data_IF_868755768630
#
_entry.id   IF_868755768630
#
_cell.length_a   1.000
_cell.length_b   1.000
_cell.length_c   1.000
_cell.angle_alpha   90.00
_cell.angle_beta   90.00
_cell.angle_gamma   90.00
#
_symmetry.space_group_name_H-M   'P 1'
#
loop_
_entity.id
_entity.type
_entity.pdbx_description
1 polymer ?
#
# COMPACT_ATOMS: atom_id res chain seq x y z
N UNK A 1 -48.33 3.34 9.39
CA UNK A 1 -48.05 2.32 8.56
C UNK A 1 -47.22 2.90 7.96
N UNK A 2 -46.09 3.40 8.45
CA UNK A 2 -44.87 3.59 7.58
C UNK A 2 -44.25 2.61 6.14
N UNK A 3 -44.14 3.11 5.09
CA UNK A 3 -43.60 1.82 3.80
C UNK A 3 -42.12 1.87 4.39
N UNK A 4 -41.74 0.47 4.24
CA UNK A 4 -40.00 0.38 4.37
C UNK A 4 -39.83 0.92 2.80
N UNK A 5 -38.43 1.50 3.75
CA UNK A 5 -37.25 2.02 2.26
C UNK A 5 -37.54 0.93 1.29
N UNK A 6 -37.57 1.23 -0.02
CA UNK A 6 -37.41 -0.37 -1.23
C UNK A 6 -36.03 -0.71 -0.35
N UNK A 7 -35.87 -2.27 -0.19
CA UNK A 7 -34.52 -2.85 -0.63
C UNK A 7 -34.23 -2.51 -1.82
N UNK A 8 -33.27 -1.82 -2.54
CA UNK A 8 -32.20 -1.60 -3.63
C UNK A 8 -31.59 -3.10 -3.14
N UNK A 9 -31.53 -4.18 -4.59
CA UNK A 9 -30.93 -4.85 -4.90
C UNK A 9 -29.62 -4.84 -4.58
N UNK A 10 -28.74 -5.15 -3.49
CA UNK A 10 -27.14 -5.07 -3.13
C UNK A 10 -26.42 -5.41 -5.20
N UNK A 11 -26.54 -4.94 -5.77
CA UNK A 11 -25.37 -5.27 -7.38
C UNK A 11 -24.21 -5.19 -7.19
N UNK A 12 -23.58 -5.31 -8.28
CA UNK A 12 -22.17 -5.22 -8.75
C UNK A 12 -22.09 -4.36 -9.23
N UNK A 13 -20.94 -3.31 -9.00
CA UNK A 13 -20.58 -2.35 -11.12
C UNK A 13 -18.88 -2.53 -10.88
N UNK A 14 -18.58 -1.98 -12.06
CA UNK A 14 -16.89 -1.57 -12.40
C UNK A 14 -16.95 -0.31 -12.30
N UNK A 15 -15.66 0.05 -11.34
CA UNK A 15 -15.97 1.65 -10.67
C UNK A 15 -14.15 1.87 -11.79
N UNK A 16 -14.46 2.67 -11.56
CA UNK A 16 -12.84 3.52 -12.36
C UNK A 16 -12.69 4.97 -11.36
N UNK A 17 -11.16 4.99 -10.36
CA UNK A 17 -11.06 6.00 -9.86
C UNK A 17 -9.19 6.13 -9.89
N UNK A 18 -9.47 7.21 -10.59
CA UNK A 18 -7.94 7.72 -10.45
C UNK A 18 -6.96 7.77 -9.56
N UNK A 19 -7.70 8.14 -8.02
CA UNK A 19 -7.36 8.46 -7.05
C UNK A 19 -6.82 7.16 -6.19
N UNK A 20 -7.31 6.34 -6.31
CA UNK A 20 -7.21 5.28 -5.69
C UNK A 20 -6.38 4.38 -6.50
N UNK A 21 -6.31 4.96 -7.89
CA UNK A 21 -5.06 3.86 -8.86
C UNK A 21 -3.48 4.78 -8.29
N UNK A 22 -3.87 5.79 -7.98
CA UNK A 22 -2.82 6.30 -7.82
C UNK A 22 -2.09 6.64 -6.28
N UNK A 23 -2.78 6.54 -5.29
CA UNK A 23 -2.59 5.66 -3.66
C UNK A 23 -1.95 4.64 -3.77
N UNK A 24 -2.43 4.04 -4.54
CA UNK A 24 -1.47 2.64 -4.74
C UNK A 24 -0.15 2.68 -5.86
N UNK A 25 0.31 3.55 -6.87
CA UNK A 25 1.24 4.06 -7.71
C UNK A 25 1.95 4.86 -6.66
N UNK A 26 1.72 5.50 -5.84
CA UNK A 26 2.69 5.95 -4.86
C UNK A 26 2.95 5.25 -4.06
N UNK A 27 2.32 4.36 -3.82
CA UNK A 27 2.66 3.22 -2.81
C UNK A 27 3.86 2.71 -3.18
N UNK A 28 3.93 1.70 -4.56
CA UNK A 28 5.04 1.18 -5.33
C UNK A 28 5.79 1.69 -5.60
N UNK A 29 5.91 3.46 -5.74
CA UNK A 29 6.90 4.27 -6.72
C UNK A 29 8.09 4.55 -5.40
N UNK A 30 7.34 4.92 -4.09
CA UNK A 30 8.42 5.76 -3.12
C UNK A 30 8.22 4.94 -2.49
N UNK A 31 7.27 4.35 -1.53
CA UNK A 31 7.15 2.73 -0.49
C UNK A 31 7.85 1.69 -0.08
N UNK A 32 7.97 0.98 0.58
CA UNK A 32 8.38 0.00 1.00
C UNK A 32 7.78 -1.33 0.62
N UNK A 33 7.18 -1.24 -0.05
CA UNK A 33 6.00 -2.57 -0.43
C UNK A 33 6.58 -3.69 -0.92
N UNK A 34 6.87 -4.77 -0.22
CA UNK A 34 7.37 -5.63 -0.99
C UNK A 34 7.51 -6.06 -2.36
N UNK A 35 6.34 -6.35 -2.87
CA UNK A 35 5.83 -6.68 -4.44
C UNK A 35 6.81 -5.58 -5.10
N UNK A 36 6.75 -4.91 -4.96
CA UNK A 36 7.27 -3.30 -6.08
C UNK A 36 8.82 -3.66 -6.00
N UNK A 37 9.73 -3.96 -5.58
CA UNK A 37 10.91 -3.99 -5.85
C UNK A 37 11.40 -5.59 -7.05
N UNK A 38 10.06 -6.41 -6.91
CA UNK A 38 10.50 -7.63 -7.43
C UNK A 38 9.36 -7.78 -8.30
N UNK A 39 8.68 -6.95 -8.96
CA UNK A 39 7.28 -7.31 -9.61
C UNK A 39 8.07 -6.75 -11.30
N UNK A 40 8.60 -7.32 -12.16
CA UNK A 40 9.07 -6.74 -13.04
C UNK A 40 7.92 -5.24 -13.80
N UNK A 41 7.00 -5.82 -13.81
CA UNK A 41 5.89 -4.16 -14.30
C UNK A 41 5.69 -3.47 -13.88
N UNK A 42 6.51 -3.41 -12.31
CA UNK A 42 6.50 -2.12 -11.13
C UNK A 42 7.80 -1.60 -11.05
N UNK A 43 8.42 -2.20 -11.87
CA UNK A 43 10.26 -1.62 -11.56
C UNK A 43 10.21 -0.52 -11.88
N UNK A 44 9.31 -0.28 -13.81
CA UNK A 44 9.54 1.26 -14.16
C UNK A 44 8.72 2.00 -13.26
N UNK A 45 8.19 1.98 -12.12
CA UNK A 45 7.29 3.25 -11.41
C UNK A 45 8.64 3.26 -10.43
N UNK A 46 9.15 2.30 -10.14
CA UNK A 46 10.26 2.58 -8.88
C UNK A 46 11.39 3.39 -9.57
N UNK A 47 11.91 2.84 -10.89
CA UNK A 47 13.13 3.41 -11.33
C UNK A 47 12.98 4.78 -11.84
N UNK A 48 12.06 5.24 -12.27
CA UNK A 48 11.75 6.28 -13.01
C UNK A 48 11.99 7.76 -11.93
N UNK A 49 11.95 7.24 -10.68
CA UNK A 49 12.06 8.46 -9.70
C UNK A 49 13.43 9.23 -9.37
N UNK A 50 13.48 10.43 -9.50
CA UNK A 50 14.95 10.86 -8.84
C UNK A 50 14.74 11.00 -7.11
N UNK A 51 16.14 10.82 -7.07
CA UNK A 51 16.36 10.78 -5.46
C UNK A 51 15.53 12.14 -4.73
N UNK A 52 15.35 13.34 -5.35
CA UNK A 52 14.33 14.36 -4.65
C UNK A 52 13.28 14.30 -4.57
N UNK A 53 12.77 13.48 -6.21
CA UNK A 53 11.57 13.01 -5.73
C UNK A 53 10.82 12.28 -5.06
N UNK A 54 11.56 11.10 -4.15
CA UNK A 54 11.64 10.31 -3.41
C UNK A 54 11.77 11.17 -1.68
N UNK A 55 12.55 12.13 -1.46
CA UNK A 55 12.70 13.09 -0.59
C UNK A 55 11.10 13.64 -0.32
N UNK A 56 10.65 14.18 -1.18
CA UNK A 56 9.60 14.79 -1.63
C UNK A 56 8.42 13.84 -0.94
N UNK A 57 8.17 12.69 -1.68
CA UNK A 57 7.78 11.34 -1.29
C UNK A 57 7.50 11.50 0.21
N UNK A 58 8.95 11.21 0.81
CA UNK A 58 8.76 10.78 2.25
C UNK A 58 7.94 12.43 3.15
N UNK A 59 8.21 13.49 2.87
CA UNK A 59 7.57 14.42 3.42
C UNK A 59 6.61 14.34 3.28
N UNK A 60 5.37 14.13 2.55
CA UNK A 60 4.18 13.64 2.43
C UNK A 60 3.54 12.84 2.67
N UNK A 61 4.59 11.54 2.14
CA UNK A 61 3.89 9.84 2.69
C UNK A 61 4.47 9.04 3.60
N UNK A 62 5.71 9.65 4.37
CA UNK A 62 6.81 8.98 5.13
C UNK A 62 6.48 8.58 6.44
N UNK A 63 5.69 9.22 6.94
CA UNK A 63 4.44 8.46 8.02
C UNK A 63 3.32 8.07 8.21
N UNK A 64 2.96 8.25 6.81
CA UNK A 64 1.40 7.53 6.47
C UNK A 64 1.75 5.80 6.84
N UNK A 65 2.68 5.26 7.02
CA UNK A 65 3.10 3.62 7.07
C UNK A 65 2.63 2.89 5.61
N UNK A 66 2.50 1.89 5.81
CA UNK A 66 2.37 0.63 4.67
C UNK A 66 1.77 1.15 3.01
N UNK A 67 0.41 1.91 3.12
CA UNK A 67 -0.38 2.35 1.73
C UNK A 67 -0.50 3.62 2.09
N UNK A 68 -0.21 4.58 0.93
CA UNK A 68 -1.19 5.77 0.25
C UNK A 68 -2.42 5.80 0.42
N UNK A 69 -3.19 6.30 0.93
CA UNK A 69 -4.52 6.66 0.77
C UNK A 69 -5.04 8.04 1.03
N UNK A 70 -3.97 8.88 0.95
CA UNK A 70 -4.53 10.62 0.52
C UNK A 70 -5.38 11.03 -0.51
N UNK A 71 -4.93 10.15 -1.82
CA UNK A 71 -5.88 11.06 -2.84
C UNK A 71 -7.39 10.26 -2.64
N UNK A 72 -7.60 8.81 -2.27
CA UNK A 72 -8.68 8.35 -1.97
C UNK A 72 -9.07 9.10 -0.58
N UNK A 73 -8.98 9.62 0.44
CA UNK A 73 -9.53 10.15 1.39
C UNK A 73 -9.93 11.93 0.88
N UNK A 74 -8.80 12.44 -0.03
CA UNK A 74 -8.99 13.82 -0.71
C UNK A 74 -10.08 13.52 -1.51
N UNK A 75 -10.36 12.83 -2.61
CA UNK A 75 -11.60 12.35 -2.97
C UNK A 75 -12.97 11.92 -2.97
N UNK A 76 -12.86 11.36 -1.67
CA UNK A 76 -13.79 11.47 -0.79
C UNK A 76 -14.55 12.48 -0.21
N UNK A 77 -13.35 13.11 0.32
CA UNK A 77 -14.61 14.90 0.63
C UNK A 77 -14.44 15.59 -0.85
N UNK A 78 -13.73 15.85 -1.42
CA UNK A 78 -14.15 16.29 -2.96
C UNK A 78 -15.39 15.71 -3.57
N UNK A 79 -15.77 14.67 -3.26
CA UNK A 79 -17.00 13.89 -3.94
C UNK A 79 -17.01 13.31 -5.31
N UNK A 80 -15.60 13.40 -5.60
CA UNK A 80 -14.60 12.47 -7.40
C UNK A 80 -14.45 11.30 -6.67
N UNK A 81 -14.66 10.49 -5.51
CA UNK A 81 -13.87 9.30 -5.69
C UNK A 81 -13.99 8.12 -6.78
N UNK A 82 -15.29 8.44 -7.99
CA UNK A 82 -15.38 6.87 -9.08
C UNK A 82 -14.82 8.58 -9.79
N UNK A 83 -14.30 9.32 -9.91
CA UNK A 83 -13.66 10.18 -11.30
C UNK A 83 -12.39 9.34 -11.69
N UNK A 84 -12.89 8.91 -13.08
CA UNK A 84 -12.02 8.24 -13.76
C UNK A 84 -10.72 9.12 -14.36
N UNK A 85 -10.86 10.38 -15.05
CA UNK A 85 -9.64 11.65 -15.59
C UNK A 85 -9.38 12.05 -14.54
N UNK A 86 -7.84 12.29 -14.74
CA UNK A 86 -7.01 12.66 -13.44
C UNK A 86 -7.06 14.23 -13.40
N UNK A 87 -7.43 14.93 -14.59
CA UNK A 87 -7.46 16.53 -14.81
C UNK A 87 -8.39 16.85 -13.80
N UNK A 88 -9.96 16.20 -14.36
CA UNK A 88 -10.95 16.26 -13.45
C UNK A 88 -11.23 16.08 -12.06
N UNK A 89 -10.82 14.87 -11.73
CA UNK A 89 -10.18 14.31 -10.35
C UNK A 89 -9.56 15.54 -9.41
N UNK A 90 -8.63 15.84 -10.05
CA UNK A 90 -7.16 16.79 -9.05
C UNK A 90 -7.67 18.05 -9.54
N UNK A 91 -8.59 18.64 -10.45
CA UNK A 91 -8.96 19.93 -10.26
C UNK A 91 -10.45 20.28 -9.48
N UNK A 92 -10.97 19.64 -9.15
CA UNK A 92 -12.03 19.57 -8.33
C UNK A 92 -11.96 19.68 -6.87
N UNK A 93 -10.32 18.71 -6.65
CA UNK A 93 -10.03 18.27 -5.38
C UNK A 93 -9.10 19.47 -4.92
N UNK A 94 -8.45 20.33 -5.81
CA UNK A 94 -7.52 21.49 -5.60
C UNK A 94 -8.10 22.78 -5.56
N UNK A 95 -9.41 22.81 -5.57
CA UNK A 95 -10.34 23.59 -5.56
C UNK A 95 -11.27 23.39 -4.25
N UNK A 96 -11.31 22.30 -3.31
CA UNK A 96 -12.18 21.73 -1.96
C UNK A 96 -11.66 22.57 -1.42
N UNK A 97 -12.89 23.57 -0.44
CA UNK A 97 -12.48 24.19 0.49
C UNK A 97 -12.85 23.45 1.65
N UNK A 98 -12.41 23.83 3.22
CA UNK A 98 -13.16 23.07 4.33
C UNK A 98 -14.47 22.69 4.11
N UNK A 99 -15.25 23.62 3.88
CA UNK A 99 -16.67 24.33 3.91
C UNK A 99 -17.18 23.12 2.64
N UNK A 100 -16.75 23.04 1.56
CA UNK A 100 -17.04 22.30 0.35
C UNK A 100 -17.19 20.59 0.75
N UNK A 101 -15.63 20.51 1.84
CA UNK A 101 -15.47 19.31 1.87
C UNK A 101 -16.70 18.45 2.98
N UNK A 102 -16.82 19.34 3.94
CA UNK A 102 -18.12 19.45 4.80
C UNK A 102 -19.52 18.91 4.22
N UNK A 103 -19.82 20.09 3.49
CA UNK A 103 -20.98 19.58 2.50
C UNK A 103 -21.25 18.68 1.85
N UNK A 104 -20.16 18.34 1.07
CA UNK A 104 -19.61 17.25 0.09
C UNK A 104 -19.76 15.75 1.12
N UNK A 105 -19.09 15.68 2.50
CA UNK A 105 -19.08 14.34 3.07
C UNK A 105 -20.54 14.36 3.66
N UNK A 106 -20.92 15.80 4.30
CA UNK A 106 -22.72 15.58 4.68
C UNK A 106 -23.55 14.50 3.87
N UNK A 107 -23.37 15.07 2.81
CA UNK A 107 -24.76 14.68 1.67
C UNK A 107 -24.79 12.82 1.63
N UNK A 108 -22.86 12.55 1.35
CA UNK A 108 -22.53 11.25 1.79
C UNK A 108 -23.11 10.66 3.03
N UNK A 109 -22.78 11.32 4.08
CA UNK A 109 -23.03 10.91 5.44
C UNK A 109 -24.95 10.75 5.87
N UNK A 110 -25.37 11.80 5.33
CA UNK A 110 -27.07 12.03 5.46
C UNK A 110 -27.98 10.71 5.39
N UNK A 111 -27.50 9.53 4.55
CA UNK A 111 -28.08 8.49 4.74
C UNK A 111 -27.91 7.34 6.36
N UNK A 112 -27.29 8.18 7.04
CA UNK A 112 -26.53 7.40 8.45
C UNK A 112 -27.03 8.19 9.48
N UNK A 113 -27.96 9.44 9.20
CA UNK A 113 -28.12 10.45 10.23
C UNK A 113 -26.89 10.86 10.75
N UNK A 114 -25.80 11.17 9.99
CA UNK A 114 -24.61 11.84 10.27
C UNK A 114 -24.76 13.45 9.89
N UNK A 115 -24.19 14.47 10.87
CA UNK A 115 -23.90 15.68 10.58
C UNK A 115 -22.62 16.31 10.73
N UNK A 116 -22.17 17.40 10.43
CA UNK A 116 -20.95 17.98 11.19
C UNK A 116 -21.62 18.80 12.60
N UNK A 117 -20.42 18.88 13.51
CA UNK A 117 -20.69 19.52 14.75
C UNK A 117 -20.34 20.96 14.90
N UNK A 118 -21.52 21.82 14.70
CA UNK A 118 -21.35 23.52 14.93
C UNK A 118 -20.99 23.97 16.01
N UNK A 119 -20.57 23.39 17.06
CA UNK A 119 -20.02 23.61 17.98
C UNK A 119 -18.18 23.71 17.70
N UNK A 120 -18.03 22.73 17.17
CA UNK A 120 -16.31 22.96 16.80
C UNK A 120 -15.92 23.97 15.45
N UNK A 121 -14.55 23.99 15.45
CA UNK A 121 -14.18 24.66 14.35
C UNK A 121 -14.46 24.25 13.13
N UNK A 122 -14.39 24.29 11.93
CA UNK A 122 -14.78 23.74 10.79
C UNK A 122 -13.67 22.80 10.53
N UNK A 123 -12.84 23.19 10.95
CA UNK A 123 -11.22 21.57 10.54
C UNK A 123 -12.08 20.84 11.30
N UNK A 124 -11.99 20.70 12.60
CA UNK A 124 -11.87 19.44 13.72
C UNK A 124 -13.59 19.16 13.47
N UNK A 125 -14.54 19.86 13.20
CA UNK A 125 -15.93 19.38 12.31
C UNK A 125 -15.39 18.51 11.32
N UNK A 126 -14.71 18.97 10.42
CA UNK A 126 -14.34 17.96 9.45
C UNK A 126 -14.11 16.57 9.76
N UNK A 127 -12.67 16.45 10.69
CA UNK A 127 -12.20 15.52 11.02
C UNK A 127 -13.08 14.53 11.80
N UNK A 128 -13.77 14.84 12.77
CA UNK A 128 -14.76 14.33 13.59
C UNK A 128 -15.81 14.27 13.10
N UNK A 129 -16.26 14.60 11.87
CA UNK A 129 -17.32 13.69 10.82
C UNK A 129 -17.30 12.91 9.85
N UNK A 130 -15.37 12.74 9.22
CA UNK A 130 -14.96 11.78 8.58
C UNK A 130 -14.20 10.56 9.59
N UNK A 131 -13.95 10.87 10.55
CA UNK A 131 -13.40 10.15 11.28
C UNK A 131 -15.20 8.96 11.95
N UNK A 132 -16.07 9.55 12.02
CA UNK A 132 -16.91 9.01 12.47
C UNK A 132 -17.96 8.18 11.29
N UNK A 133 -17.77 8.84 9.73
CA UNK A 133 -18.17 8.23 8.67
C UNK A 133 -17.48 6.62 8.48
N UNK A 134 -16.45 6.99 8.66
CA UNK A 134 -15.31 5.72 7.93
C UNK A 134 -15.71 4.46 9.46
N UNK A 135 -15.70 4.90 10.64
CA UNK A 135 -15.80 3.91 11.92
C UNK A 135 -17.42 3.42 11.54
N UNK A 136 -18.24 3.53 11.07
CA UNK A 136 -19.62 3.38 11.26
C UNK A 136 -19.22 2.63 9.60
N UNK A 137 -18.80 2.62 9.15
CA UNK A 137 -18.68 1.81 7.65
C UNK A 137 -18.61 0.34 8.32
N UNK A 138 -17.02 -0.21 9.41
CA UNK A 138 -17.54 -1.12 9.72
C UNK A 138 -18.17 -1.73 10.89
N UNK A 139 -18.30 -0.55 11.56
CA UNK A 139 -19.81 -1.14 12.49
C UNK A 139 -20.87 -1.36 11.78
N UNK A 140 -21.13 -0.87 10.90
CA UNK A 140 -23.05 -1.44 10.48
C UNK A 140 -22.55 -2.62 9.65
N UNK A 141 -21.26 -3.62 9.89
CA UNK A 141 -21.39 -4.76 9.13
C UNK A 141 -20.94 -5.77 10.28
N UNK A 142 -20.85 -5.18 11.89
CA UNK A 142 -20.71 -5.79 12.50
C UNK A 142 -19.27 -6.10 13.15
N UNK A 143 -17.93 -5.37 12.61
CA UNK A 143 -17.11 -5.60 12.86
C UNK A 143 -17.24 -4.65 13.83
N UNK A 144 -16.63 -5.11 15.05
CA UNK A 144 -16.04 -4.24 15.97
C UNK A 144 -14.16 -4.01 15.01
N UNK A 145 -14.43 -2.78 14.54
CA UNK A 145 -13.02 -2.46 14.70
C UNK A 145 -12.01 -2.95 15.49
N UNK A 146 -11.08 -3.55 15.96
CA UNK A 146 -10.32 -4.07 17.07
C UNK A 146 -9.93 -2.60 17.63
N UNK A 147 -9.83 -2.52 18.50
CA UNK A 147 -9.44 -1.23 19.37
C UNK A 147 -8.04 -0.83 18.65
N UNK A 148 -8.02 -0.53 17.66
CA UNK A 148 -6.13 -0.41 17.03
C UNK A 148 -6.61 1.01 17.45
N UNK A 149 -5.83 1.66 18.32
CA UNK A 149 -5.61 3.43 18.72
C UNK A 149 -5.02 3.89 17.82
N UNK A 150 -4.61 2.98 16.55
CA UNK A 150 -3.59 3.81 15.21
C UNK A 150 -4.51 3.86 14.15
N UNK A 151 -5.96 3.57 14.63
CA UNK A 151 -6.72 3.32 13.18
C UNK A 151 -7.29 5.30 13.02
N UNK A 152 -7.71 5.30 14.10
CA UNK A 152 -8.35 6.74 14.41
C UNK A 152 -7.51 7.85 14.62
N UNK A 153 -6.23 7.78 14.83
CA UNK A 153 -4.78 8.26 14.39
C UNK A 153 -4.50 8.98 13.44
N UNK A 154 -4.46 8.01 12.50
CA UNK A 154 -4.05 7.68 10.85
C UNK A 154 -4.98 8.46 10.36
N UNK A 155 -6.55 7.89 10.55
CA UNK A 155 -7.13 8.94 9.98
C UNK A 155 -7.42 10.56 9.79
N UNK A 156 -6.73 10.86 11.30
CA UNK A 156 -7.33 12.32 11.76
C UNK A 156 -5.42 12.38 10.66
N UNK A 157 -4.59 12.26 10.64
CA UNK A 157 -3.34 12.56 9.99
C UNK A 157 -3.78 12.70 8.84
N UNK A 158 -4.34 12.17 7.99
CA UNK A 158 -4.91 11.75 6.43
C UNK A 158 -5.64 13.15 6.71
N UNK A 159 -6.65 13.31 7.01
CA UNK A 159 -7.54 14.50 6.77
C UNK A 159 -6.47 15.40 6.90
N UNK A 160 -5.68 15.95 8.14
CA UNK A 160 -5.23 16.96 8.42
C UNK A 160 -4.51 17.48 6.90
N UNK A 161 -3.89 16.23 6.52
CA UNK A 161 -3.30 16.26 5.01
C UNK A 161 -3.43 16.42 4.15
N UNK A 162 -4.90 16.11 3.81
CA UNK A 162 -6.25 16.17 2.91
C UNK A 162 -6.43 18.22 3.13
N UNK A 163 -6.23 18.48 4.13
CA UNK A 163 -6.59 20.15 4.08
C UNK A 163 -5.19 20.99 3.80
N UNK A 164 -4.14 20.29 4.12
CA UNK A 164 -2.90 21.02 3.34
C UNK A 164 -2.68 21.20 2.04
N UNK A 165 -3.03 19.99 1.32
CA UNK A 165 -3.16 20.03 -0.52
C UNK A 165 -4.51 21.20 -0.41
N UNK A 166 -5.57 20.99 -0.12
CA UNK A 166 -7.04 21.44 -0.46
C UNK A 166 -6.28 23.01 -0.89
N UNK A 167 -7.60 23.80 -1.59
CA UNK A 167 -7.28 25.40 -1.76
C UNK A 167 -7.11 26.29 -0.73
N UNK A 168 -6.15 26.96 -0.79
CA UNK A 168 -5.54 27.68 0.78
C UNK A 168 -4.26 26.86 1.69
N UNK A 169 -4.41 25.93 1.61
CA UNK A 169 -3.49 24.59 2.05
C UNK A 169 -1.94 25.23 2.10
N UNK A 170 -1.23 24.73 3.10
CA UNK A 170 0.14 25.26 3.01
C UNK A 170 1.21 24.42 2.06
N UNK A 171 0.59 23.03 2.02
CA UNK A 171 1.05 22.15 0.43
C UNK A 171 0.91 22.13 -0.95
N UNK A 172 -0.52 23.17 -0.80
CA UNK A 172 -0.90 22.89 -2.01
C UNK A 172 -0.54 22.91 -3.18
N UNK A 173 0.12 24.09 -3.75
CA UNK A 173 1.15 24.18 -4.84
C UNK A 173 2.40 23.39 -4.89
N UNK A 174 3.01 22.88 -4.05
CA UNK A 174 4.14 21.78 -4.42
C UNK A 174 3.58 20.63 -4.38
N UNK A 175 2.82 20.42 -3.62
CA UNK A 175 2.57 18.77 -3.70
C UNK A 175 1.41 18.49 -5.00
N UNK A 176 0.90 18.94 -5.40
CA UNK A 176 0.04 19.20 -7.34
C UNK A 176 1.08 19.45 -7.78
N UNK A 177 1.82 20.59 -8.00
CA UNK A 177 3.09 20.75 -8.60
C UNK A 177 4.04 19.04 -9.20
N UNK A 178 4.36 18.25 -7.82
CA UNK A 178 5.44 16.97 -7.26
C UNK A 178 4.43 15.68 -8.10
N UNK A 179 2.90 15.83 -7.23
CA UNK A 179 1.96 14.98 -8.34
C UNK A 179 1.72 14.61 -9.57
N UNK A 180 1.76 16.08 -10.29
CA UNK A 180 2.01 16.64 -11.94
C UNK A 180 2.94 15.66 -12.65
N UNK A 181 3.92 16.50 -11.76
CA UNK A 181 5.06 15.44 -12.31
C UNK A 181 5.07 13.75 -12.93
N UNK A 182 4.93 13.20 -11.47
CA UNK A 182 4.81 12.19 -11.67
C UNK A 182 3.37 11.47 -12.52
N UNK A 183 2.56 12.23 -12.28
CA UNK A 183 1.71 11.73 -13.34
C UNK A 183 2.27 11.90 -14.53
N UNK A 184 2.11 12.59 -14.85
CA UNK A 184 2.66 12.80 -16.50
C UNK A 184 3.95 12.24 -17.11
N UNK A 185 4.87 12.55 -16.15
CA UNK A 185 6.39 11.86 -16.47
C UNK A 185 6.91 10.48 -16.38
N UNK A 186 5.94 9.55 -16.14
CA UNK A 186 6.20 8.59 -14.72
C UNK A 186 4.86 7.41 -14.99
N UNK A 187 3.79 7.51 -14.51
CA UNK A 187 3.07 7.05 -13.98
C UNK A 187 2.09 6.84 -15.61
N UNK A 188 1.49 8.18 -16.11
CA UNK A 188 0.81 8.21 -17.37
C UNK A 188 1.52 7.18 -18.25
N UNK A 189 2.20 7.60 -18.89
CA UNK A 189 2.97 6.80 -19.72
C UNK A 189 3.25 4.89 -19.52
N UNK A 190 3.57 4.57 -18.29
CA UNK A 190 3.69 3.57 -17.55
C UNK A 190 2.13 2.61 -17.82
N UNK A 191 1.16 4.00 -17.81
CA UNK A 191 -0.61 2.86 -17.82
C UNK A 191 -1.15 2.66 -19.07
N UNK A 192 -0.79 3.69 -19.83
CA UNK A 192 -0.76 3.43 -21.39
C UNK A 192 -0.30 1.76 -21.57
N UNK A 193 1.19 1.55 -21.15
CA UNK A 193 1.73 0.21 -21.32
C UNK A 193 0.87 -0.47 -20.72
N UNK A 194 0.03 -0.53 -20.14
CA UNK A 194 -0.30 -1.39 -19.41
C UNK A 194 -2.28 -1.45 -20.23
N UNK A 195 -2.62 -0.79 -21.01
CA UNK A 195 -3.74 -0.80 -21.90
C UNK A 195 -4.64 -2.16 -21.97
N UNK A 196 -3.57 -2.99 -22.97
CA UNK A 196 -3.77 -4.50 -23.33
C UNK A 196 -4.30 -5.09 -22.40
N UNK A 197 -3.07 -4.38 -21.04
CA UNK A 197 -3.50 -5.72 -19.75
C UNK A 197 -4.97 -5.31 -19.34
N UNK A 198 -5.41 -4.13 -19.13
CA UNK A 198 -5.90 -3.66 -18.42
C UNK A 198 -7.42 -4.01 -19.02
N UNK A 199 -7.80 -4.12 -20.18
CA UNK A 199 -8.79 -4.47 -21.35
C UNK A 199 -9.11 -5.92 -20.94
N UNK A 200 -7.92 -6.89 -20.96
CA UNK A 200 -8.02 -8.21 -20.92
C UNK A 200 -8.42 -8.53 -18.96
N UNK A 201 -8.27 -7.80 -18.21
CA UNK A 201 -8.73 -8.42 -16.64
C UNK A 201 -10.15 -7.37 -16.54
N UNK A 202 -10.51 -6.53 -17.83
CA UNK A 202 -11.98 -6.49 -17.38
C UNK A 202 -12.76 -7.03 -18.02
N UNK A 203 -12.46 -7.95 -19.05
CA UNK A 203 -12.75 -9.43 -19.90
C UNK A 203 -12.92 -10.86 -18.64
N UNK A 204 -11.90 -10.90 -18.33
CA UNK A 204 -11.74 -11.84 -17.46
C UNK A 204 -12.96 -11.05 -15.82
N UNK A 205 -12.77 -10.00 -15.59
CA UNK A 205 -13.71 -9.79 -14.47
C UNK A 205 -15.22 -10.50 -14.92
N UNK A 206 -15.55 -9.51 -16.33
CA UNK A 206 -16.87 -9.99 -16.57
C UNK A 206 -17.25 -11.46 -16.43
N UNK A 207 -16.40 -11.54 -16.93
CA UNK A 207 -16.16 -13.47 -17.40
C UNK A 207 -16.81 -13.84 -16.09
N UNK A 208 -15.98 -13.94 -15.12
CA UNK A 208 -15.63 -14.18 -13.73
C UNK A 208 -17.75 -13.74 -12.44
N UNK A 209 -17.81 -12.69 -13.27
CA UNK A 209 -18.92 -12.51 -12.35
C UNK A 209 -19.83 -13.12 -13.37
N UNK A 210 -19.91 -13.52 -14.33
CA UNK A 210 -20.83 -14.19 -15.38
C UNK A 210 -21.68 -13.46 -15.66
N UNK A 211 -22.45 -13.92 -16.74
CA UNK A 211 -23.52 -13.37 -17.60
C UNK A 211 -24.76 -12.92 -16.57
N UNK A 212 -24.81 -12.36 -15.49
CA UNK A 212 -25.28 -12.44 -14.36
C UNK A 212 -25.86 -10.57 -15.06
N UNK A 213 -26.71 -10.57 -15.06
CA UNK A 213 -27.68 -8.85 -15.16
C UNK A 213 -27.57 -8.29 -14.00
N UNK A 214 -26.32 -7.20 -13.91
CA UNK A 214 -26.15 -6.48 -12.39
C UNK A 214 -27.24 -6.57 -11.16
N UNK A 215 -28.34 -6.91 -11.72
CA UNK A 215 -29.66 -7.04 -10.74
C UNK A 215 -29.80 -7.91 -9.57
N UNK A 216 -28.81 -9.15 -9.68
CA UNK A 216 -29.89 -10.25 -9.35
C UNK A 216 -29.22 -11.27 -8.55
N UNK A 217 -27.88 -11.44 -8.37
CA UNK A 217 -26.62 -12.17 -7.58
C UNK A 217 -25.65 -11.72 -6.96
N UNK A 218 -25.03 -11.21 -5.43
CA UNK A 218 -23.86 -11.24 -5.57
C UNK A 218 -22.77 -12.48 -5.92
N UNK A 219 -21.81 -12.12 -6.32
CA UNK A 219 -21.04 -13.35 -7.22
C UNK A 219 -20.70 -13.77 -5.93
N UNK A 220 -20.48 -15.19 -6.35
CA UNK A 220 -19.77 -16.11 -5.50
C UNK A 220 -18.46 -15.78 -5.57
N UNK A 221 -18.01 -15.33 -4.25
CA UNK A 221 -16.25 -14.93 -4.42
C UNK A 221 -15.52 -15.67 -4.06
N UNK A 222 -15.66 -17.12 -4.34
CA UNK A 222 -14.67 -18.22 -3.91
C UNK A 222 -13.73 -17.80 -5.03
N UNK A 223 -13.47 -17.44 -5.61
CA UNK A 223 -13.17 -16.53 -7.06
C UNK A 223 -12.20 -15.86 -6.50
N UNK A 224 -12.19 -14.56 -5.71
CA UNK A 224 -11.41 -13.66 -4.88
C UNK A 224 -10.00 -14.84 -4.74
N UNK A 225 -8.55 -14.51 -4.77
CA UNK A 225 -7.61 -14.79 -4.18
C UNK A 225 -7.80 -14.78 -2.67
N UNK A 226 -7.36 -16.25 -1.74
CA UNK A 226 -7.59 -16.10 -0.50
C UNK A 226 -7.00 -14.89 0.15
N UNK A 227 -6.01 -14.19 -0.09
CA UNK A 227 -5.45 -12.97 0.44
C UNK A 227 -5.85 -11.54 0.02
N UNK A 228 -6.77 -11.44 -0.96
CA UNK A 228 -7.86 -10.16 -0.68
C UNK A 228 -8.15 -9.97 1.03
N UNK A 229 -7.76 -8.57 1.67
CA UNK A 229 -7.44 -8.22 2.68
C UNK A 229 -9.23 -8.21 2.79
N UNK A 230 -10.17 -8.64 1.64
CA UNK A 230 -11.63 -8.48 2.57
C UNK A 230 -11.60 -9.45 2.88
N UNK A 231 -11.26 -10.86 2.47
CA UNK A 231 -11.16 -11.89 2.80
C UNK A 231 -11.34 -12.31 4.11
N UNK A 232 -9.96 -11.38 4.82
CA UNK A 232 -9.20 -11.56 5.75
C UNK A 232 -10.64 -11.45 7.30
N UNK A 233 -11.41 -10.35 6.83
CA UNK A 233 -12.59 -10.27 7.74
C UNK A 233 -13.67 -10.67 7.10
N UNK A 234 -14.45 -11.76 7.92
CA UNK A 234 -15.17 -12.73 7.84
C UNK A 234 -16.36 -11.50 7.87
N UNK A 235 -16.49 -10.56 8.14
CA UNK A 235 -17.96 -9.69 8.68
C UNK A 235 -17.88 -9.08 7.36
N UNK A 236 -16.72 -8.94 6.85
CA UNK A 236 -17.12 -8.26 5.31
C UNK A 236 -17.81 -8.98 4.20
N UNK A 237 -17.26 -10.38 4.65
CA UNK A 237 -17.34 -11.05 3.51
C UNK A 237 -18.95 -11.82 3.96
N UNK A 238 -18.97 -12.04 4.87
CA UNK A 238 -20.53 -11.70 5.60
C UNK A 238 -21.68 -10.66 4.90
N UNK A 239 -21.33 -9.46 4.93
CA UNK A 239 -21.71 -8.42 4.48
C UNK A 239 -22.20 -8.46 3.38
N UNK A 240 -21.26 -8.79 2.34
CA UNK A 240 -21.20 -8.84 0.96
C UNK A 240 -22.09 -10.37 0.63
N UNK A 241 -21.90 -11.19 1.16
CA UNK A 241 -23.08 -12.54 1.01
C UNK A 241 -24.50 -12.25 1.51
N UNK A 242 -24.71 -11.47 2.39
CA UNK A 242 -26.23 -10.87 2.96
C UNK A 242 -26.72 -10.18 2.18
N UNK A 243 -26.29 -9.13 0.89
CA UNK A 243 -26.50 -8.30 0.02
C UNK A 243 -26.58 -6.58 0.81
N UNK A 244 -25.86 -6.79 1.98
CA UNK A 244 -26.13 -5.90 2.91
C UNK A 244 -24.89 -4.50 1.85
N UNK A 245 -24.16 -4.83 1.58
CA UNK A 245 -23.10 -4.22 1.10
C UNK A 245 -23.15 -4.46 -0.70
N UNK A 246 -23.28 -3.44 -1.53
CA UNK A 246 -23.12 -3.25 -2.65
C UNK A 246 -21.45 -3.51 -3.28
N UNK A 247 -20.92 -4.62 -4.09
CA UNK A 247 -19.46 -4.73 -4.69
C UNK A 247 -19.45 -3.46 -5.66
N UNK A 248 -18.00 -3.25 -5.85
CA UNK A 248 -17.52 -1.67 -6.19
C UNK A 248 -16.30 -2.53 -6.96
N UNK A 249 -15.98 -3.40 -7.87
CA UNK A 249 -14.95 -3.52 -8.66
C UNK A 249 -13.63 -2.95 -9.03
N UNK A 250 -12.76 -2.48 -8.86
CA UNK A 250 -11.87 -1.29 -9.08
C UNK A 250 -10.78 -1.96 -9.93
N UNK A 251 -10.43 -1.88 -11.09
CA UNK A 251 -9.15 -2.81 -11.93
C UNK A 251 -8.02 -2.07 -11.55
N UNK A 252 -7.19 -2.89 -11.61
CA UNK A 252 -5.60 -2.51 -10.83
C UNK A 252 -4.65 -2.80 -12.00
N UNK A 253 -4.55 -1.60 -12.38
CA UNK A 253 -3.02 -1.97 -13.33
C UNK A 253 -1.71 -2.60 -12.95
N UNK A 254 -1.71 -2.39 -11.61
CA UNK A 254 -0.10 -3.51 -11.41
C UNK A 254 -0.53 -5.00 -11.49
N UNK A 255 -1.50 -5.46 -11.58
CA UNK A 255 -1.78 -6.82 -11.71
C UNK A 255 -1.82 -7.60 -10.44
N UNK A 256 -2.20 -7.31 -9.61
CA UNK A 256 -2.21 -8.09 -7.83
C UNK A 256 -3.66 -7.44 -7.33
N UNK A 257 -4.55 -8.01 -6.49
CA UNK A 257 -5.27 -7.45 -6.37
C UNK A 257 -5.00 -7.51 -4.28
N UNK A 258 -4.73 -6.48 -3.98
CA UNK A 258 -4.81 -6.64 -2.66
C UNK A 258 -5.16 -5.43 -1.22
N UNK A 259 -6.29 -4.08 -2.37
CA UNK A 259 -6.89 -3.32 -1.45
C UNK A 259 -7.93 -3.80 -1.40
N UNK A 260 -8.53 -3.25 -0.69
CA UNK A 260 -10.17 -2.50 -0.23
C UNK A 260 -10.04 -1.26 0.17
N UNK A 261 -11.40 -0.70 0.03
CA UNK A 261 -11.91 0.51 0.81
C UNK A 261 -13.58 0.27 1.43
N UNK A 262 -13.42 0.37 2.19
CA UNK A 262 -14.84 0.39 2.73
C UNK A 262 -15.57 1.34 3.13
N UNK A 263 -16.85 2.15 2.62
CA UNK A 263 -17.32 3.12 2.95
C UNK A 263 -19.02 2.43 3.66
N UNK A 264 -19.50 3.40 4.30
CA UNK A 264 -20.76 3.33 4.74
C UNK A 264 -21.47 3.22 3.55
N UNK A 265 -22.34 1.68 3.53
CA UNK A 265 -23.15 1.60 2.81
C UNK A 265 -22.72 0.74 1.76
N UNK A 266 -21.06 0.79 1.18
CA UNK A 266 -20.78 0.48 -0.07
C UNK A 266 -19.54 -0.35 0.43
N UNK A 267 -18.51 -1.57 -0.76
CA UNK A 267 -17.26 -1.74 -0.41
C UNK A 267 -16.51 -1.86 -1.91
N UNK A 268 -15.09 -0.99 -1.93
CA UNK A 268 -14.69 -1.42 -3.38
C UNK A 268 -13.78 -2.41 -2.87
N UNK A 269 -13.26 -3.20 -3.99
CA UNK A 269 -12.48 -3.63 -4.32
C UNK A 269 -11.76 -4.18 -5.57
N UNK A 270 -10.46 -4.54 -5.27
CA UNK A 270 -9.62 -4.30 -6.03
C UNK A 270 -9.25 -5.77 -6.68
N UNK A 271 -9.21 -5.70 -8.27
CA UNK A 271 -9.18 -7.34 -8.78
C UNK A 271 -8.21 -7.45 -9.42
N UNK A 272 -7.57 -7.94 -9.49
CA UNK A 272 -6.52 -8.41 -10.65
C UNK A 272 -6.99 -10.09 -11.01
N UNK A 273 -5.45 -10.29 -11.61
CA UNK A 273 -5.57 -11.44 -12.41
C UNK A 273 -5.14 -12.70 -11.28
N UNK A 274 -6.14 -13.93 -10.54
CA UNK A 274 -5.67 -14.70 -10.06
C UNK A 274 -3.83 -16.03 -10.18
N UNK A 275 -3.26 -15.91 -9.16
CA UNK A 275 -1.88 -16.35 -9.36
C UNK A 275 -0.74 -15.43 -9.14
N UNK A 276 -1.27 -14.22 -10.20
CA UNK A 276 -0.39 -13.05 -10.16
C UNK A 276 0.23 -12.53 -8.98
N UNK A 277 -0.37 -12.49 -7.49
CA UNK A 277 -0.04 -12.23 -6.29
C UNK A 277 1.04 -13.44 -5.56
N UNK A 278 0.44 -14.15 -6.30
CA UNK A 278 1.48 -15.58 -5.60
C UNK A 278 2.26 -15.62 -6.09
N UNK A 279 3.01 -15.55 -7.83
CA UNK A 279 4.17 -14.98 -8.90
C UNK A 279 4.85 -13.98 -7.49
N UNK A 280 4.72 -13.04 -7.51
CA UNK A 280 4.71 -11.70 -6.75
C UNK A 280 4.95 -11.87 -5.30
N UNK A 281 4.66 -12.83 -4.73
CA UNK A 281 4.83 -13.10 -3.43
C UNK A 281 6.09 -14.32 -3.34
N UNK A 282 5.91 -14.97 -3.92
CA UNK A 282 6.74 -15.91 -4.19
C UNK A 282 8.06 -15.65 -4.90
N UNK A 283 8.45 -14.74 -5.73
CA UNK A 283 9.94 -14.22 -5.99
C UNK A 283 10.18 -13.26 -4.92
N UNK A 284 9.56 -12.43 -4.54
CA UNK A 284 9.63 -11.54 -3.32
C UNK A 284 10.20 -12.82 -1.42
N UNK A 285 9.47 -13.62 -1.32
CA UNK A 285 9.59 -14.94 -0.76
C UNK A 285 11.35 -15.28 -0.81
N UNK A 286 11.30 -15.90 -1.70
CA UNK A 286 12.69 -16.43 -2.40
C UNK A 286 13.88 -15.21 -2.56
N UNK A 287 14.12 -14.43 -2.38
CA UNK A 287 15.01 -13.21 -2.55
C UNK A 287 14.98 -13.27 -0.82
N UNK A 288 14.21 -12.77 -0.21
CA UNK A 288 13.95 -12.26 1.21
C UNK A 288 14.48 -13.90 1.81
N UNK A 289 13.88 -15.21 1.62
CA UNK A 289 14.62 -16.41 1.95
C UNK A 289 16.13 -16.16 1.85
N UNK A 290 16.51 -15.93 0.78
CA UNK A 290 18.07 -16.08 0.04
C UNK A 290 19.11 -15.20 1.44
N UNK A 291 18.44 -14.37 1.56
CA UNK A 291 19.38 -13.17 2.46
C UNK A 291 19.42 -14.14 3.56
N UNK A 292 18.17 -14.75 4.30
CA UNK A 292 18.03 -14.84 5.55
C UNK A 292 18.92 -16.26 5.62
N UNK A 293 18.43 -16.89 4.67
CA UNK A 293 19.56 -17.71 4.46
C UNK A 293 20.92 -18.09 4.61
N UNK A 294 21.87 -17.05 4.32
CA UNK A 294 22.96 -16.51 4.19
C UNK A 294 23.19 -16.14 5.50
N UNK A 295 22.24 -16.32 6.81
CA UNK A 295 22.84 -15.42 8.11
C UNK A 295 22.38 -16.54 8.59
N UNK A 296 21.49 -18.00 8.37
CA UNK A 296 20.87 -18.91 8.83
C UNK A 296 22.05 -20.10 9.13
N UNK A 297 23.77 -19.74 9.33
CA UNK A 297 24.76 -20.52 9.67
C UNK A 297 25.48 -19.77 10.54
N UNK A 298 25.65 -20.75 11.76
CA UNK A 298 26.47 -20.00 13.10
C UNK A 298 28.06 -19.91 12.63
N UNK A 299 28.59 -20.19 11.63
CA UNK A 299 30.29 -20.00 11.34
C UNK A 299 29.72 -18.64 10.88
N UNK A 300 28.96 -18.32 9.55
CA UNK A 300 28.34 -17.14 8.81
C UNK A 300 28.14 -15.81 9.90
N UNK A 301 27.59 -16.03 11.18
CA UNK A 301 26.95 -15.06 12.32
C UNK A 301 28.34 -14.63 12.86
N UNK A 302 29.54 -15.86 12.99
CA UNK A 302 30.21 -15.59 14.01
C UNK A 302 31.50 -14.77 12.76
N UNK A 303 31.90 -15.05 11.76
CA UNK A 303 32.18 -14.06 10.72
C UNK A 303 32.57 -12.39 10.64
N UNK A 304 30.75 -12.36 10.72
CA UNK A 304 30.34 -11.14 10.65
C UNK A 304 30.69 -10.56 11.94
N UNK A 305 30.57 -11.25 12.86
CA UNK A 305 31.21 -10.36 14.41
C UNK A 305 32.43 -10.25 14.55
N UNK A 306 33.48 -11.07 14.02
CA UNK A 306 34.61 -11.13 13.66
C UNK A 306 35.31 -10.05 12.61
N UNK A 307 34.60 -9.61 11.47
CA UNK A 307 34.93 -8.62 10.75
C UNK A 307 34.85 -7.03 11.40
N UNK A 308 33.27 -7.56 12.14
CA UNK A 308 32.66 -6.41 12.67
C UNK A 308 33.99 -5.35 13.87
N UNK A 309 34.38 -6.47 14.60
CA UNK A 309 34.94 -6.17 16.34
C UNK A 309 36.25 -6.14 15.59
N UNK A 310 36.87 -7.04 14.47
CA UNK A 310 38.38 -7.04 14.52
C UNK A 310 38.99 -6.82 13.48
N UNK A 311 38.13 -6.50 12.06
CA UNK A 311 38.61 -6.42 10.86
C UNK A 311 39.55 -7.58 10.00
N UNK A 312 39.03 -8.37 10.55
CA UNK A 312 39.93 -9.44 10.43
C UNK A 312 40.25 -10.14 8.87
N UNK A 313 41.37 -10.97 8.35
CA UNK A 313 41.32 -11.06 7.17
C UNK A 313 40.97 -13.12 7.14
N UNK A 314 40.75 -13.19 5.92
CA UNK A 314 40.21 -14.71 5.69
C UNK A 314 41.45 -15.69 6.69
N UNK A 315 42.42 -15.29 6.13
CA UNK A 315 43.47 -16.08 7.29
C UNK A 315 43.48 -16.07 8.30
N UNK A 316 43.14 -14.80 9.06
CA UNK A 316 42.95 -14.55 10.55
C UNK A 316 41.78 -15.16 10.91
N UNK A 317 40.74 -15.04 10.22
CA UNK A 317 39.78 -15.91 10.82
C UNK A 317 39.59 -17.42 10.73
N UNK A 318 40.19 -17.62 9.79
CA UNK A 318 40.50 -19.38 9.65
C UNK A 318 41.30 -20.08 10.37
N UNK A 319 42.31 -19.23 11.13
CA UNK A 319 43.53 -19.79 12.16
C UNK A 319 42.63 -19.40 13.82
N UNK A 320 41.76 -18.09 13.56
CA UNK A 320 40.86 -17.75 15.45
C UNK A 320 40.27 -18.86 15.23
N UNK A 321 39.21 -19.29 13.97
CA UNK A 321 38.15 -20.18 14.47
C UNK A 321 38.67 -22.13 13.93
N UNK A 322 40.17 -22.16 13.50
CA UNK A 322 40.58 -23.54 13.80
C UNK A 322 39.79 -24.37 12.42
N UNK A 323 39.26 -23.15 11.59
CA UNK A 323 39.40 -24.06 10.25
C UNK A 323 39.68 -23.68 8.97
N UNK A 324 39.49 -24.40 7.77
CA UNK A 324 40.29 -24.11 6.62
C UNK A 324 40.36 -22.91 6.45
N UNK A 325 41.15 -21.76 5.32
CA UNK A 325 40.69 -21.01 4.75
C UNK A 325 39.80 -20.34 3.45
N UNK A 326 39.93 -21.94 2.76
CA UNK A 326 39.18 -22.29 1.76
C UNK A 326 37.27 -22.07 2.39
N UNK A 327 37.65 -22.76 3.57
CA UNK A 327 36.35 -22.66 4.55
C UNK A 327 35.76 -21.66 4.61
N UNK A 328 36.11 -20.30 5.04
CA UNK A 328 35.71 -18.79 5.72
C UNK A 328 36.20 -18.10 4.00
N UNK A 329 36.85 -18.93 2.95
CA UNK A 329 36.33 -18.03 1.64
C UNK A 329 34.83 -18.32 1.30
N UNK A 330 34.66 -20.06 1.35
CA UNK A 330 33.26 -19.84 1.43
C UNK A 330 32.07 -19.24 1.73
N UNK A 331 32.11 -19.38 3.14
CA UNK A 331 30.94 -18.37 4.31
C UNK A 331 30.97 -16.89 3.47
N UNK A 332 32.59 -16.27 3.50
CA UNK A 332 32.44 -15.21 3.11
C UNK A 332 32.05 -14.21 1.85
N UNK A 333 32.10 -15.24 0.75
CA UNK A 333 31.33 -15.52 -0.60
C UNK A 333 29.75 -15.64 -0.55
N UNK A 334 28.96 -16.30 0.31
CA UNK A 334 27.53 -16.66 0.26
C UNK A 334 27.40 -15.21 1.03
N UNK A 335 28.28 -14.81 2.23
CA UNK A 335 27.93 -13.24 2.66
C UNK A 335 27.78 -11.87 1.52
N UNK A 336 28.33 -11.91 0.90
CA UNK A 336 28.94 -11.15 0.06
C UNK A 336 27.94 -11.29 -1.36
N UNK A 337 27.90 -12.64 -1.59
CA UNK A 337 26.67 -12.69 -2.73
C UNK A 337 25.05 -12.15 -1.80
N UNK A 338 24.74 -12.63 -0.94
CA UNK A 338 23.78 -11.65 -0.08
C UNK A 338 23.70 -10.42 0.09
N UNK A 339 24.71 -9.63 -1.00
CA UNK A 339 25.26 -8.69 -0.04
C UNK A 339 25.34 -7.62 1.32
N UNK A 340 24.83 -8.67 1.86
CA UNK A 340 25.50 -8.31 3.61
C UNK A 340 27.49 -8.20 3.94
N UNK A 341 28.62 -8.63 2.76
CA UNK A 341 29.27 -7.71 3.54
C UNK A 341 29.82 -7.51 2.19
N UNK A 342 30.70 -6.32 1.77
CA UNK A 342 31.75 -5.73 1.12
C UNK A 342 32.97 -6.42 1.06
N UNK A 343 33.87 -6.46 0.10
CA UNK A 343 34.97 -6.67 -0.23
C UNK A 343 35.55 -6.19 -1.18
N UNK A 344 36.93 -5.81 -0.58
CA UNK A 344 38.05 -5.29 -1.35
C UNK A 344 39.49 -5.94 -1.30
N UNK A 345 40.64 -5.94 -2.37
CA UNK A 345 41.56 -6.20 -2.43
C UNK A 345 42.44 -5.40 -2.18
N UNK A 346 43.44 -5.66 -1.31
CA UNK A 346 44.63 -5.04 -0.63
C UNK A 346 45.80 -5.93 -0.87
N UNK A 347 46.06 -5.43 -2.14
CA UNK A 347 46.83 -7.13 -2.48
C UNK A 347 46.92 -8.57 -2.89
N UNK A 348 47.58 -9.12 -2.21
CA UNK A 348 47.37 -10.33 -1.44
C UNK A 348 45.83 -10.89 -0.72
N UNK A 349 45.52 -9.87 0.30
CA UNK A 349 44.85 -9.92 1.16
C UNK A 349 43.43 -9.00 0.72
N UNK A 350 42.22 -10.08 1.16
CA UNK A 350 41.15 -9.78 0.87
C UNK A 350 40.35 -9.14 2.29
N UNK A 351 40.30 -7.65 2.35
CA UNK A 351 39.57 -7.51 3.56
C UNK A 351 37.93 -7.18 3.37
N UNK A 352 37.24 -7.63 4.60
CA UNK A 352 35.97 -7.25 4.42
C UNK A 352 35.70 -6.28 5.14
N UNK A 353 33.67 -6.09 4.57
CA UNK A 353 33.59 -4.91 5.65
C UNK A 353 32.12 -5.30 5.56
N UNK A 354 31.14 -5.08 6.72
CA UNK A 354 29.79 -5.36 6.52
C UNK A 354 28.88 -4.23 5.99
N UNK A 355 28.06 -4.65 5.35
CA UNK A 355 27.17 -3.64 4.75
C UNK A 355 26.29 -3.53 6.07
N UNK A 356 26.13 -2.51 6.75
CA UNK A 356 24.96 -2.30 7.52
C UNK A 356 23.56 -1.63 7.59
N UNK A 357 23.83 -1.28 6.07
CA UNK A 357 22.62 -0.82 5.24
C UNK A 357 21.74 -1.97 4.84
N UNK A 358 22.75 -3.05 3.92
CA UNK A 358 22.01 -4.17 3.85
C UNK A 358 21.67 -4.79 4.63
N UNK A 359 21.69 -4.73 5.89
CA UNK A 359 21.78 -5.60 7.04
C UNK A 359 20.52 -4.81 7.55
N UNK A 360 20.14 -3.76 8.05
CA UNK A 360 19.66 -3.27 9.10
C UNK A 360 18.05 -3.41 8.05
N UNK A 361 18.02 -3.53 6.44
CA UNK A 361 17.03 -3.20 4.86
C UNK A 361 16.71 -4.66 5.60
N UNK A 362 17.38 -5.80 5.41
CA UNK A 362 17.04 -7.28 5.63
C UNK A 362 16.30 -7.50 6.76
N UNK A 363 16.64 -6.56 8.22
CA UNK A 363 15.51 -6.75 9.02
C UNK A 363 14.37 -6.14 8.88
N UNK A 364 14.26 -5.14 8.60
CA UNK A 364 13.29 -4.35 8.19
C UNK A 364 12.10 -5.00 6.80
N UNK A 365 12.58 -5.08 6.03
CA UNK A 365 12.26 -6.49 5.18
C UNK A 365 11.34 -7.32 5.27
N UNK A 366 12.07 -8.09 6.38
CA UNK A 366 11.35 -9.47 7.23
C UNK A 366 10.39 -8.79 8.05
N UNK A 367 10.34 -7.80 8.49
CA UNK A 367 9.43 -7.28 9.99
C UNK A 367 8.31 -6.90 8.88
N UNK A 368 8.21 -6.11 7.65
CA UNK A 368 7.48 -5.85 7.02
C UNK A 368 6.73 -6.91 6.28
N UNK A 369 7.33 -7.83 5.86
CA UNK A 369 7.18 -9.12 5.30
C UNK A 369 6.11 -10.07 5.83
N UNK A 370 6.21 -9.43 7.43
CA UNK A 370 5.35 -10.43 8.54
C UNK A 370 4.46 -9.98 9.16
N UNK A 371 4.34 -8.66 8.66
CA UNK A 371 3.68 -7.34 9.64
C UNK A 371 3.91 -7.59 11.00
N UNK A 372 4.84 -7.43 11.31
CA UNK A 372 5.70 -7.47 12.47
C UNK A 372 6.02 -5.76 12.84
N UNK A 373 5.42 -5.45 14.17
CA UNK A 373 5.81 -3.96 14.66
C UNK A 373 7.42 -4.32 14.87
N UNK A 374 8.27 -3.31 14.14
CA UNK A 374 9.45 -3.13 14.34
C UNK A 374 10.02 -1.78 15.07
N UNK A 375 10.35 -1.72 16.12
CA UNK A 375 10.56 -1.06 16.84
C UNK A 375 11.88 -1.28 17.19
N UNK A 376 13.21 0.07 16.17
CA UNK A 376 14.13 -0.34 16.96
C UNK A 376 14.61 0.10 18.49
N UNK A 377 15.48 -0.63 18.80
CA UNK A 377 15.45 -0.10 20.30
C UNK A 377 16.13 1.06 20.60
N UNK A 378 15.08 2.70 21.03
CA UNK A 378 15.87 3.46 21.81
C UNK A 378 17.21 3.43 22.29
N UNK A 379 17.72 4.28 21.35
CA UNK A 379 19.31 4.37 22.18
C UNK A 379 19.30 5.38 23.21
#
# INVERSE_FOLDING_TARGET
MSESPEKKSAGWKIVQSICMELDAALTFAGGNYFAAGTTPELIPLRQANSDDWLKEWDIYYGDMNWFCSVLETASILAGVLEEADYSRATMTIRQTTIESAILNLEKQAALYDMQSNENLPPEDSLIDLFVRYRKYAYESIGFAHPGDPMYESRLKKEIRFCLEIFRGGRHHDPYWHWLDHFYYQVYHPWRESRRNFMVDLEKKLITVLGSAKATDRIPDLNWLPSLNPALRYPEIGRAIRSARLPLNFWLEPFGFSDTFSLLPGQVYLSFAEPGKIYESFAEYSRLLSARVQALADPTRLIILRLIRAFSMTNTDMAAYLGISRPTVSIHARILREAGLINSREEGRITRHEINSEAVKKLFHDLSVYLDLPFDPPED
#
